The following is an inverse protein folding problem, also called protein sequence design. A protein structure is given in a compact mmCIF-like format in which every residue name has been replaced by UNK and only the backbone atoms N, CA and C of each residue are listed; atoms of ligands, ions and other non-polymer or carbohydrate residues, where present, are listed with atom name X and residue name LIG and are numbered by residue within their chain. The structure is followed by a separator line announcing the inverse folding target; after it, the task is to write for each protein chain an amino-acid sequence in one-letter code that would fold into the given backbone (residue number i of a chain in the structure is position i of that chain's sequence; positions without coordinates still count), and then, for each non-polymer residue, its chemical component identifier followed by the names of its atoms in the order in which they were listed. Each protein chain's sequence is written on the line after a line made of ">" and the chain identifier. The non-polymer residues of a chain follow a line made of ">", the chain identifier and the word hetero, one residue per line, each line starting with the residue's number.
data_IF_068316195251
#
_entry.id   IF_068316195251
#
_cell.length_a   1.000
_cell.length_b   1.000
_cell.length_c   1.000
_cell.angle_alpha   90.00
_cell.angle_beta   90.00
_cell.angle_gamma   90.00
#
_symmetry.space_group_name_H-M   'P 1'
#
loop_
_entity.id
_entity.type
_entity.pdbx_description
1 polymer ?
#
# COMPACT_ATOMS: atom_id res chain seq x y z
N UNK A 1 -45.71 -9.20 -36.65
CA UNK A 1 -44.89 -10.13 -37.29
C UNK A 1 -44.48 -10.93 -36.67
N UNK A 2 -44.82 -11.71 -34.93
CA UNK A 2 -44.22 -12.65 -34.57
C UNK A 2 -42.74 -12.74 -33.87
N UNK A 3 -42.84 -12.90 -32.48
CA UNK A 3 -41.74 -13.13 -32.05
C UNK A 3 -40.89 -14.65 -31.40
N UNK A 4 -39.83 -14.92 -31.46
CA UNK A 4 -39.30 -16.06 -30.82
C UNK A 4 -37.91 -15.86 -29.86
N UNK A 5 -37.93 -15.87 -28.79
CA UNK A 5 -37.76 -16.82 -28.03
C UNK A 5 -36.90 -17.15 -27.17
N UNK A 6 -36.63 -17.29 -26.28
CA UNK A 6 -35.67 -17.35 -25.00
C UNK A 6 -35.38 -18.91 -24.54
N UNK A 7 -34.28 -19.52 -24.81
CA UNK A 7 -33.66 -20.26 -24.06
C UNK A 7 -33.23 -20.00 -22.69
N UNK A 8 -33.94 -21.20 -21.40
CA UNK A 8 -34.06 -21.26 -20.38
C UNK A 8 -32.47 -22.12 -20.08
N UNK A 9 -31.97 -22.17 -19.37
CA UNK A 9 -30.69 -23.07 -18.32
C UNK A 9 -31.16 -24.32 -18.29
N UNK A 10 -30.38 -25.39 -17.80
CA UNK A 10 -30.88 -26.63 -17.26
C UNK A 10 -30.12 -26.74 -15.49
N UNK A 11 -30.62 -27.00 -14.69
CA UNK A 11 -30.47 -27.95 -13.57
C UNK A 11 -29.51 -28.51 -12.92
N UNK A 12 -28.62 -28.04 -11.81
CA UNK A 12 -28.07 -29.32 -11.25
C UNK A 12 -28.50 -30.77 -11.22
N UNK A 13 -27.17 -31.79 -10.79
CA UNK A 13 -27.50 -32.97 -10.11
C UNK A 13 -26.18 -32.46 -9.12
N UNK A 14 -26.68 -33.03 -7.67
CA UNK A 14 -26.01 -33.39 -6.93
C UNK A 14 -25.77 -35.00 -6.71
N UNK A 15 -24.47 -35.45 -6.66
CA UNK A 15 -24.67 -36.65 -6.43
C UNK A 15 -23.94 -37.32 -4.83
N UNK A 16 -24.96 -37.65 -4.31
CA UNK A 16 -24.85 -38.47 -3.12
C UNK A 16 -24.26 -39.86 -3.01
N UNK A 17 -23.23 -40.23 -2.30
CA UNK A 17 -22.45 -41.39 -2.49
C UNK A 17 -22.67 -42.29 -1.17
N UNK A 18 -23.30 -42.69 -0.57
CA UNK A 18 -23.57 -43.28 0.03
C UNK A 18 -22.68 -44.79 0.22
N UNK A 19 -21.61 -45.15 1.41
CA UNK A 19 -20.68 -46.33 1.71
C UNK A 19 -21.46 -47.12 3.09
N UNK A 20 -21.49 -48.23 2.23
CA UNK A 20 -22.15 -49.36 3.44
C UNK A 20 -21.47 -50.25 4.34
N UNK A 21 -21.57 -50.10 5.32
CA UNK A 21 -20.94 -51.06 6.00
C UNK A 21 -21.78 -52.44 5.88
N UNK A 22 -20.40 -52.98 6.45
CA UNK A 22 -20.19 -54.79 5.92
C UNK A 22 -19.67 -55.21 7.11
N UNK A 23 -20.91 -55.49 8.13
CA UNK A 23 -20.52 -56.76 9.60
C UNK A 23 -20.02 -57.90 8.93
N UNK A 24 -18.99 -58.47 9.44
CA UNK A 24 -19.19 -59.80 10.21
C UNK A 24 -18.43 -60.24 11.12
N UNK A 25 -19.33 -61.02 11.76
CA UNK A 25 -19.06 -61.80 13.16
C UNK A 25 -18.19 -62.98 13.06
N UNK A 26 -17.53 -62.87 14.02
CA UNK A 26 -16.98 -64.69 14.24
C UNK A 26 -16.86 -64.98 15.73
N UNK A 27 -17.88 -66.01 16.15
CA UNK A 27 -18.40 -66.01 17.97
C UNK A 27 -16.92 -67.38 18.17
N UNK A 28 -16.95 -67.08 19.29
CA UNK A 28 -16.54 -68.74 20.53
C UNK A 28 -15.12 -68.52 20.75
N UNK A 29 -14.61 -68.83 21.98
CA UNK A 29 -14.69 -69.36 22.83
C UNK A 29 -14.08 -68.83 24.68
N UNK A 30 -14.80 -69.62 25.29
CA UNK A 30 -14.20 -69.60 26.46
C UNK A 30 -13.23 -69.92 27.35
N UNK A 31 -13.10 -69.57 28.29
CA UNK A 31 -11.35 -70.26 28.87
C UNK A 31 -11.43 -69.50 30.47
N UNK A 32 -11.95 -69.89 31.94
CA UNK A 32 -12.20 -69.30 32.90
C UNK A 32 -10.90 -69.73 33.48
N UNK A 33 -9.95 -68.88 34.19
CA UNK A 33 -9.10 -68.96 35.37
C UNK A 33 -8.83 -66.98 36.05
N UNK A 34 -9.72 -66.92 37.06
CA UNK A 34 -9.26 -66.03 37.84
C UNK A 34 -8.55 -66.36 39.14
N UNK A 35 -7.42 -65.73 39.85
CA UNK A 35 -7.27 -64.29 40.32
C UNK A 35 -6.30 -64.05 40.18
N UNK A 36 -5.59 -62.92 40.60
CA UNK A 36 -4.68 -62.36 41.38
C UNK A 36 -4.76 -60.66 41.85
N UNK A 37 -5.26 -60.26 42.63
CA UNK A 37 -5.49 -58.91 42.91
C UNK A 37 -3.53 -58.12 43.00
N UNK A 38 -3.37 -57.35 42.22
CA UNK A 38 -1.71 -56.45 42.52
C UNK A 38 -2.37 -55.11 41.88
N UNK A 39 -2.62 -54.00 42.68
CA UNK A 39 -2.49 -52.96 42.60
C UNK A 39 -1.14 -52.48 41.54
N UNK A 40 -1.56 -51.44 40.60
CA UNK A 40 -0.84 -51.26 39.82
C UNK A 40 -0.63 -49.39 40.64
N UNK A 41 0.61 -48.90 40.99
CA UNK A 41 0.57 -47.59 41.04
C UNK A 41 0.56 -46.46 39.89
N UNK A 42 -0.07 -45.22 39.97
CA UNK A 42 0.34 -44.20 39.19
C UNK A 42 1.41 -44.35 38.02
N UNK A 43 1.24 -44.47 36.84
CA UNK A 43 2.06 -44.81 36.03
C UNK A 43 2.08 -43.56 35.57
N UNK A 44 2.65 -42.27 36.49
CA UNK A 44 2.41 -40.92 36.03
C UNK A 44 3.51 -40.93 34.83
N UNK A 45 2.88 -41.18 33.65
CA UNK A 45 3.18 -40.56 31.76
C UNK A 45 3.82 -40.08 32.11
N UNK A 46 5.48 -39.19 32.11
CA UNK A 46 5.87 -38.47 32.05
C UNK A 46 5.71 -38.25 30.33
N UNK A 47 5.24 -37.69 29.35
CA UNK A 47 4.67 -37.85 27.98
C UNK A 47 6.28 -36.74 28.15
N UNK A 48 7.87 -37.45 28.06
CA UNK A 48 9.01 -36.70 27.37
C UNK A 48 8.58 -36.23 26.16
N UNK A 49 8.33 -35.26 26.13
CA UNK A 49 8.12 -33.72 24.46
C UNK A 49 9.25 -34.17 24.26
N UNK A 50 9.57 -34.85 22.73
CA UNK A 50 11.00 -34.55 22.29
C UNK A 50 11.23 -33.49 22.10
N UNK A 51 12.46 -33.35 22.35
CA UNK A 51 13.56 -31.76 22.91
C UNK A 51 12.79 -30.58 21.83
N UNK A 52 12.45 -31.24 20.17
CA UNK A 52 12.36 -30.40 19.61
C UNK A 52 10.79 -29.42 20.13
N UNK A 53 9.81 -30.57 20.41
CA UNK A 53 8.46 -29.96 20.74
C UNK A 53 8.53 -29.06 21.83
N UNK A 54 9.57 -29.52 23.02
CA UNK A 54 9.85 -28.62 23.93
C UNK A 54 10.57 -26.98 23.79
N UNK A 55 11.37 -27.14 22.42
CA UNK A 55 11.58 -25.96 22.33
C UNK A 55 10.62 -25.14 21.39
N UNK A 56 10.11 -25.88 20.15
CA UNK A 56 9.31 -25.02 20.00
C UNK A 56 8.22 -24.29 20.48
N UNK A 57 7.70 -25.09 21.47
CA UNK A 57 6.81 -24.73 22.74
C UNK A 57 7.43 -23.35 23.74
N UNK A 58 8.85 -23.22 23.43
CA UNK A 58 9.81 -22.03 24.02
C UNK A 58 9.17 -21.22 22.91
N UNK A 59 9.60 -20.74 21.37
CA UNK A 59 9.74 -20.03 20.57
C UNK A 59 8.00 -19.09 20.54
N UNK A 60 6.91 -20.47 20.56
CA UNK A 60 5.49 -20.13 20.77
C UNK A 60 4.70 -19.33 21.81
N UNK A 61 5.83 -19.46 22.98
CA UNK A 61 5.77 -18.69 24.19
C UNK A 61 6.10 -17.27 24.00
N UNK A 62 7.56 -17.06 23.47
CA UNK A 62 8.06 -16.02 22.89
C UNK A 62 7.33 -14.94 22.41
N UNK A 63 6.91 -15.88 20.73
CA UNK A 63 5.78 -15.54 20.19
C UNK A 63 5.04 -14.54 20.71
N UNK A 64 3.80 -15.14 21.70
CA UNK A 64 2.58 -14.77 22.37
C UNK A 64 2.91 -13.57 23.38
N UNK A 65 4.45 -13.29 23.82
CA UNK A 65 4.87 -12.30 24.48
C UNK A 65 5.36 -11.33 23.80
N UNK A 66 5.54 -11.14 22.96
CA UNK A 66 5.87 -10.32 21.65
C UNK A 66 4.62 -9.20 20.98
N UNK A 67 3.55 -10.67 20.71
CA UNK A 67 2.12 -10.03 20.11
C UNK A 67 1.49 -9.62 21.36
N UNK A 68 1.90 -9.79 22.78
CA UNK A 68 1.15 -8.70 23.89
C UNK A 68 1.51 -7.72 24.47
N UNK A 69 2.37 -7.26 23.83
CA UNK A 69 3.56 -6.09 24.19
C UNK A 69 4.47 -6.62 25.55
N UNK A 70 4.92 -7.49 25.48
CA UNK A 70 6.21 -8.20 26.49
C UNK A 70 7.09 -8.14 25.79
N UNK A 71 8.10 -7.65 25.39
CA UNK A 71 9.62 -7.91 24.42
C UNK A 71 10.58 -8.73 25.28
N UNK A 72 10.58 -7.76 26.25
CA UNK A 72 11.09 -7.80 27.52
C UNK A 72 11.45 -9.53 28.32
N UNK A 73 9.87 -9.57 28.38
CA UNK A 73 10.06 -11.00 28.95
C UNK A 73 10.30 -12.11 27.77
N UNK A 74 10.17 -11.82 26.46
CA UNK A 74 10.17 -13.15 25.60
C UNK A 74 11.87 -12.44 25.47
N UNK A 75 12.62 -11.40 25.38
CA UNK A 75 13.71 -11.69 25.27
C UNK A 75 14.48 -12.17 26.16
N UNK A 76 14.40 -12.30 27.67
CA UNK A 76 14.88 -13.06 29.04
C UNK A 76 15.05 -14.80 28.51
N UNK A 77 13.38 -14.90 28.56
CA UNK A 77 12.98 -16.36 27.68
C UNK A 77 14.11 -16.80 26.43
N UNK A 78 13.65 -16.15 25.29
CA UNK A 78 14.79 -16.48 24.28
C UNK A 78 16.43 -16.24 24.21
N UNK A 79 17.05 -15.22 25.17
CA UNK A 79 18.20 -15.59 25.42
C UNK A 79 18.65 -16.96 25.98
N UNK A 80 18.26 -17.50 27.07
CA UNK A 80 18.00 -18.32 27.55
C UNK A 80 17.91 -19.78 26.86
N UNK A 81 17.17 -19.64 25.64
CA UNK A 81 17.02 -20.79 24.67
C UNK A 81 17.99 -21.00 24.06
N UNK A 82 18.48 -19.92 23.73
CA UNK A 82 19.74 -19.55 22.50
C UNK A 82 21.06 -20.32 23.28
N UNK A 83 21.19 -19.57 24.94
CA UNK A 83 22.49 -20.18 25.09
C UNK A 83 22.20 -21.62 25.63
N UNK A 84 21.59 -21.89 25.86
CA UNK A 84 20.60 -23.75 25.94
C UNK A 84 21.44 -24.47 24.52
N UNK A 85 22.29 -24.14 23.36
CA UNK A 85 22.23 -24.97 22.06
C UNK A 85 21.22 -25.41 21.46
N UNK A 86 20.16 -25.01 21.59
CA UNK A 86 18.85 -25.41 20.53
C UNK A 86 19.60 -25.93 19.22
N UNK A 87 18.57 -26.80 18.55
CA UNK A 87 18.80 -27.87 16.86
C UNK A 87 18.73 -26.58 16.15
N UNK A 88 19.54 -26.38 15.35
CA UNK A 88 19.57 -25.88 14.25
C UNK A 88 18.34 -25.12 13.73
N UNK A 89 17.36 -25.94 13.58
CA UNK A 89 16.06 -25.74 12.99
C UNK A 89 15.16 -24.77 13.55
N UNK A 90 15.71 -25.02 15.31
CA UNK A 90 14.53 -23.93 15.97
C UNK A 90 15.67 -22.38 16.29
N UNK A 91 17.12 -22.64 15.69
CA UNK A 91 18.05 -21.13 16.08
C UNK A 91 17.56 -20.05 15.51
N UNK A 92 17.26 -20.34 14.09
CA UNK A 92 16.76 -19.11 13.05
C UNK A 92 15.30 -18.77 13.40
N UNK A 93 14.68 -19.67 13.82
CA UNK A 93 13.42 -18.80 14.09
C UNK A 93 13.93 -18.23 15.54
N UNK A 94 14.28 -18.43 16.55
CA UNK A 94 14.98 -18.33 17.98
C UNK A 94 15.37 -16.38 17.46
N UNK A 95 16.61 -16.44 16.44
CA UNK A 95 16.85 -15.45 16.18
C UNK A 95 16.03 -14.30 15.40
N UNK A 96 15.03 -14.43 14.85
CA UNK A 96 14.22 -13.93 14.44
C UNK A 96 13.05 -12.76 15.29
N UNK A 97 12.64 -14.00 16.03
CA UNK A 97 11.77 -13.81 17.52
C UNK A 97 12.65 -12.70 18.67
N UNK A 98 13.99 -13.04 18.68
CA UNK A 98 15.28 -12.16 19.25
C UNK A 98 15.26 -10.82 19.09
N UNK A 99 15.22 -10.74 17.44
CA UNK A 99 15.03 -9.91 16.72
C UNK A 99 13.97 -9.00 16.82
N UNK A 100 12.58 -9.20 16.61
CA UNK A 100 11.46 -8.99 17.12
C UNK A 100 11.12 -7.88 18.48
N UNK A 101 11.46 -9.11 19.33
CA UNK A 101 11.54 -8.57 20.74
C UNK A 101 12.43 -7.50 21.09
N UNK A 102 13.74 -7.12 20.48
CA UNK A 102 14.39 -6.28 20.42
C UNK A 102 14.04 -4.82 19.95
N UNK A 103 13.16 -4.95 18.64
CA UNK A 103 12.58 -3.96 18.33
C UNK A 103 11.73 -3.67 18.82
N UNK A 104 10.66 -4.61 19.58
CA UNK A 104 9.61 -3.65 20.48
C UNK A 104 10.43 -2.87 21.27
N UNK A 105 11.50 -3.33 21.65
CA UNK A 105 12.33 -2.70 22.81
C UNK A 105 13.03 -1.49 22.63
N UNK A 106 12.27 -1.26 21.26
CA UNK A 106 13.48 -0.25 20.53
C UNK A 106 15.20 -0.13 20.18
N UNK A 107 15.74 -1.41 20.94
CA UNK A 107 17.23 -1.70 20.68
C UNK A 107 17.52 -2.42 19.27
N UNK A 108 17.57 -0.96 18.94
CA UNK A 108 17.56 -0.91 17.08
C UNK A 108 19.09 -1.71 17.05
N UNK A 109 20.36 -1.21 17.20
CA UNK A 109 21.65 -2.08 17.26
C UNK A 109 21.72 -3.83 17.63
N UNK A 110 20.93 -3.63 18.14
CA UNK A 110 20.67 -5.40 18.76
C UNK A 110 19.98 -6.04 17.95
N UNK A 111 18.82 -5.25 16.70
CA UNK A 111 17.89 -6.12 16.12
C UNK A 111 18.63 -5.87 14.76
N UNK A 112 19.50 -5.28 14.51
CA UNK A 112 20.46 -5.66 13.24
C UNK A 112 21.49 -6.63 13.70
N UNK A 113 21.76 -6.83 14.79
CA UNK A 113 22.98 -7.87 15.50
C UNK A 113 21.99 -9.24 15.28
N UNK A 114 20.90 -9.16 15.54
CA UNK A 114 20.29 -10.96 15.77
C UNK A 114 19.81 -10.96 14.27
N UNK A 115 19.48 -9.96 13.28
CA UNK A 115 19.18 -10.45 11.68
C UNK A 115 20.27 -10.57 11.19
N UNK A 116 20.87 -10.02 11.69
CA UNK A 116 22.54 -10.18 10.48
C UNK A 116 23.14 -11.77 10.82
N UNK A 117 23.00 -12.32 12.04
CA UNK A 117 23.37 -13.33 12.53
C UNK A 117 22.53 -14.50 11.61
N UNK A 118 21.06 -14.15 11.89
CA UNK A 118 20.45 -15.17 11.11
C UNK A 118 20.68 -15.18 9.37
N UNK A 119 20.56 -14.16 9.32
CA UNK A 119 21.28 -13.67 7.40
C UNK A 119 22.53 -15.03 7.34
N UNK A 120 23.37 -14.44 8.31
CA UNK A 120 24.87 -15.19 8.19
C UNK A 120 25.01 -16.38 8.76
N UNK A 121 24.74 -17.29 9.57
CA UNK A 121 24.42 -18.56 10.20
C UNK A 121 23.37 -19.09 8.81
N UNK A 122 21.89 -18.70 8.38
CA UNK A 122 21.05 -19.39 8.33
C UNK A 122 20.25 -18.57 6.34
N UNK A 123 21.69 -18.85 5.82
CA UNK A 123 21.13 -17.72 4.54
C UNK A 123 20.05 -18.30 3.66
N UNK A 124 19.63 -19.67 4.05
CA UNK A 124 18.87 -21.02 2.86
C UNK A 124 17.48 -20.54 3.97
N UNK A 125 17.60 -19.86 4.95
CA UNK A 125 15.89 -19.80 5.58
C UNK A 125 14.97 -19.28 5.08
N UNK A 126 13.70 -20.15 5.33
CA UNK A 126 12.36 -19.28 5.11
C UNK A 126 12.23 -18.33 5.49
N UNK A 127 12.68 -18.07 7.07
CA UNK A 127 12.89 -16.38 7.22
C UNK A 127 13.70 -15.66 6.90
N UNK A 128 14.56 -15.54 5.90
CA UNK A 128 15.14 -14.67 5.62
C UNK A 128 14.79 -13.56 5.17
N UNK A 129 13.72 -13.61 4.50
CA UNK A 129 12.50 -12.28 4.03
C UNK A 129 12.05 -11.47 4.87
N UNK A 130 11.24 -12.46 5.80
CA UNK A 130 10.75 -11.46 7.45
C UNK A 130 11.90 -11.42 7.90
N UNK A 131 13.02 -11.46 8.07
CA UNK A 131 14.48 -10.93 8.67
C UNK A 131 14.90 -9.35 7.86
N UNK A 132 14.95 -9.42 6.59
CA UNK A 132 15.15 -8.57 6.06
C UNK A 132 13.69 -7.65 5.26
N UNK A 133 12.64 -7.74 5.82
CA UNK A 133 11.58 -6.80 6.52
C UNK A 133 12.00 -5.83 7.81
N UNK A 134 12.20 -6.93 8.74
CA UNK A 134 12.50 -6.30 10.50
C UNK A 134 13.93 -5.23 10.14
N UNK A 135 14.89 -5.98 9.50
CA UNK A 135 15.86 -4.90 9.17
C UNK A 135 15.53 -3.64 8.63
N UNK A 136 14.44 -3.51 7.45
CA UNK A 136 14.15 -2.60 7.21
C UNK A 136 13.17 -1.58 7.59
N UNK A 137 12.07 -1.93 8.36
CA UNK A 137 11.80 -1.67 9.56
C UNK A 137 12.63 -1.08 10.62
N UNK A 138 13.66 -1.53 11.20
CA UNK A 138 14.65 -1.15 12.15
C UNK A 138 15.43 0.24 11.32
N UNK A 139 15.84 0.11 10.29
CA UNK A 139 16.61 1.44 9.16
C UNK A 139 15.57 2.41 9.33
N UNK A 140 14.31 2.38 9.15
CA UNK A 140 13.41 3.28 8.96
C UNK A 140 13.22 3.37 10.47
N UNK A 141 12.64 3.26 11.37
CA UNK A 141 12.83 3.56 12.59
C UNK A 141 13.81 4.69 13.18
N UNK A 142 15.50 4.03 12.64
CA UNK A 142 16.82 5.04 13.16
C UNK A 142 16.42 6.14 12.09
N UNK A 143 15.73 6.17 11.16
CA UNK A 143 15.95 7.13 10.11
C UNK A 143 16.79 7.29 8.94
N UNK A 144 16.79 6.04 8.83
CA UNK A 144 17.86 5.42 7.77
C UNK A 144 17.26 4.74 6.32
N UNK A 145 16.38 5.81 6.28
CA UNK A 145 15.33 5.37 4.69
C UNK A 145 15.92 4.61 3.37
N UNK A 146 17.51 5.36 3.45
CA UNK A 146 18.23 4.83 2.32
C UNK A 146 19.02 3.43 2.03
N UNK A 147 18.84 3.08 3.95
CA UNK A 147 19.51 1.46 4.04
C UNK A 147 17.88 0.52 3.82
N UNK A 148 16.95 1.07 4.16
CA UNK A 148 15.68 -0.08 4.41
C UNK A 148 15.30 0.05 2.87
N UNK A 149 15.23 0.97 1.77
CA UNK A 149 14.83 0.50 0.72
C UNK A 149 15.15 -0.64 0.18
N UNK A 150 16.51 -0.21 -0.64
CA UNK A 150 17.31 -1.50 -0.96
C UNK A 150 16.84 -3.00 -0.87
N UNK A 151 16.51 -3.21 0.64
CA UNK A 151 16.13 -4.46 1.44
C UNK A 151 14.79 -4.98 0.86
N UNK A 152 14.20 -4.07 0.72
CA UNK A 152 12.59 -3.96 0.38
C UNK A 152 12.60 -4.35 -0.35
N UNK A 153 13.43 -3.83 -1.84
CA UNK A 153 13.45 -3.72 -3.45
C UNK A 153 14.00 -5.62 -3.79
N UNK A 154 14.94 -5.92 -2.80
CA UNK A 154 15.36 -7.26 -2.63
C UNK A 154 14.24 -8.11 -2.34
N UNK A 155 13.76 -8.45 -1.46
CA UNK A 155 12.28 -8.50 -1.12
C UNK A 155 11.27 -9.05 -1.92
N UNK A 156 10.79 -8.15 -2.62
CA UNK A 156 10.28 -7.75 -3.62
C UNK A 156 10.20 -8.24 -4.82
N UNK A 157 11.35 -8.57 -4.67
CA UNK A 157 12.27 -9.43 -6.33
C UNK A 157 12.61 -10.41 -5.98
N UNK A 158 13.07 -10.87 -4.88
CA UNK A 158 13.37 -12.21 -4.86
C UNK A 158 12.17 -13.30 -3.79
N UNK A 159 11.64 -12.82 -2.82
CA UNK A 159 10.75 -13.46 -2.42
C UNK A 159 9.42 -13.95 -3.29
N UNK A 160 9.31 -15.78 -2.47
CA UNK A 160 8.00 -16.73 -3.32
C UNK A 160 6.75 -16.08 -2.44
N UNK A 161 6.91 -15.42 -1.21
CA UNK A 161 5.74 -15.36 -1.04
C UNK A 161 5.13 -14.29 -0.99
N UNK A 162 3.64 -14.43 -1.82
CA UNK A 162 3.12 -13.11 -2.29
C UNK A 162 2.29 -11.99 -0.71
N UNK A 163 2.59 -13.01 0.57
CA UNK A 163 1.91 -11.81 1.47
C UNK A 163 3.21 -11.22 1.98
N UNK A 164 4.69 -11.56 2.01
CA UNK A 164 6.08 -10.95 2.09
C UNK A 164 6.40 -9.85 1.01
N UNK A 165 5.92 -10.10 -0.09
CA UNK A 165 5.84 -9.47 -0.85
C UNK A 165 5.32 -7.84 -1.32
N UNK A 166 3.98 -8.08 -0.37
CA UNK A 166 2.79 -7.30 -0.56
C UNK A 166 3.27 -6.63 0.56
N UNK A 167 3.83 -6.95 2.09
CA UNK A 167 4.25 -6.57 3.18
C UNK A 167 5.35 -5.55 2.49
N UNK A 168 6.44 -5.66 1.72
CA UNK A 168 7.57 -5.32 0.99
C UNK A 168 6.85 -4.04 0.23
N UNK A 169 6.02 -4.66 -0.50
CA UNK A 169 5.52 -3.36 -1.30
C UNK A 169 4.52 -1.83 -0.65
N UNK A 170 3.73 -2.40 0.63
CA UNK A 170 3.24 -1.54 1.63
C UNK A 170 4.19 -0.39 2.00
N UNK A 171 5.55 -0.75 2.93
CA UNK A 171 6.19 -0.65 3.57
C UNK A 171 7.39 0.40 2.84
N UNK A 172 7.70 0.12 1.31
CA UNK A 172 7.93 0.89 0.16
C UNK A 172 7.17 2.24 -0.02
N UNK A 173 6.19 2.11 -0.29
CA UNK A 173 4.99 2.80 -0.03
C UNK A 173 5.18 4.01 0.88
N UNK A 174 5.03 3.72 2.31
CA UNK A 174 5.17 4.14 3.52
C UNK A 174 6.51 5.27 3.50
N UNK A 175 7.74 4.36 2.76
CA UNK A 175 9.18 5.21 3.23
C UNK A 175 9.24 6.14 1.98
N UNK A 176 8.57 5.97 1.04
CA UNK A 176 9.26 6.65 -0.24
C UNK A 176 7.97 7.92 0.09
N UNK A 177 6.56 8.17 0.88
CA UNK A 177 5.98 8.87 1.27
C UNK A 177 6.30 9.61 2.06
N UNK A 178 7.38 8.90 3.05
CA UNK A 178 8.39 10.11 4.26
C UNK A 178 9.50 10.85 3.80
N UNK A 179 9.79 10.18 2.67
CA UNK A 179 10.92 10.68 1.36
C UNK A 179 10.30 11.93 0.78
N UNK A 180 9.22 11.98 0.62
CA UNK A 180 8.05 13.01 -0.37
C UNK A 180 8.50 12.77 -1.58
N UNK A 181 8.39 10.93 -2.18
CA UNK A 181 8.90 10.69 -3.46
C UNK A 181 7.50 10.50 -3.49
N UNK A 182 6.28 11.06 -3.82
CA UNK A 182 5.04 10.44 -3.60
C UNK A 182 4.71 9.57 -4.90
N UNK A 183 5.38 9.84 -6.10
CA UNK A 183 4.92 9.09 -7.70
C UNK A 183 5.56 7.84 -7.05
N UNK A 184 7.12 7.30 -6.46
CA UNK A 184 7.35 5.98 -6.25
C UNK A 184 6.15 5.58 -4.96
N UNK A 185 5.95 6.24 -3.66
CA UNK A 185 4.96 5.86 -3.30
C UNK A 185 3.32 5.61 -3.30
N UNK A 186 2.95 5.98 -4.20
CA UNK A 186 1.61 5.54 -4.68
C UNK A 186 2.16 5.06 -6.34
N UNK A 187 3.28 4.38 -6.40
CA UNK A 187 3.39 3.29 -7.36
C UNK A 187 3.26 1.87 -6.72
N UNK A 188 4.03 2.36 -5.92
CA UNK A 188 4.31 0.77 -4.58
C UNK A 188 2.89 0.29 -3.90
N UNK A 189 2.21 1.63 -3.39
CA UNK A 189 0.96 0.95 -3.23
C UNK A 189 -0.19 0.67 -4.50
N UNK A 190 -0.05 0.89 -5.45
CA UNK A 190 -0.51 0.64 -6.74
C UNK A 190 -0.35 -1.01 -7.00
N UNK A 191 0.96 -1.25 -6.45
CA UNK A 191 1.65 -2.72 -7.20
C UNK A 191 1.10 -4.08 -6.05
N UNK A 192 0.68 -3.16 -4.92
CA UNK A 192 0.31 -3.87 -3.30
C UNK A 192 -1.06 -4.07 -4.06
N UNK A 193 -2.27 -3.60 -4.31
CA UNK A 193 -3.70 -3.57 -4.50
C UNK A 193 -3.25 -5.25 -4.84
N UNK A 194 -3.41 -5.47 -6.08
CA UNK A 194 -3.34 -6.57 -6.62
C UNK A 194 -3.03 -8.14 -5.50
N UNK A 195 -2.35 -7.60 -4.52
CA UNK A 195 -2.01 -8.69 -3.75
C UNK A 195 -2.89 -8.53 -2.63
N UNK A 196 -3.30 -7.83 -2.24
CA UNK A 196 -4.49 -7.84 -1.44
C UNK A 196 -5.77 -8.61 -1.34
N UNK A 197 -6.06 -9.20 -0.55
CA UNK A 197 -7.80 -9.48 -0.31
C UNK A 197 -8.61 -8.47 0.34
N UNK A 198 -9.69 -8.17 -0.54
CA UNK A 198 -10.82 -7.84 0.24
C UNK A 198 -10.67 -6.22 0.35
N UNK A 199 -10.92 -6.12 2.34
CA UNK A 199 -10.82 -4.86 2.90
C UNK A 199 -9.38 -3.80 2.55
N UNK A 200 -8.16 -4.67 2.85
CA UNK A 200 -6.99 -3.99 2.50
C UNK A 200 -6.87 -3.39 1.43
N UNK A 201 -7.14 -3.89 0.27
CA UNK A 201 -7.15 -3.05 -1.20
C UNK A 201 -7.67 -1.85 -1.03
N UNK A 202 -8.94 -1.46 -0.66
CA UNK A 202 -9.60 -0.51 -0.20
C UNK A 202 -9.23 0.10 0.81
N UNK A 203 -8.36 -0.07 1.54
CA UNK A 203 -7.31 0.65 2.96
C UNK A 203 -6.38 0.94 1.75
N UNK A 204 -5.71 0.69 1.30
CA UNK A 204 -4.36 0.93 0.07
C UNK A 204 -5.14 2.31 -0.65
N UNK A 205 -6.07 1.55 -1.20
CA UNK A 205 -6.37 3.11 -2.12
C UNK A 205 -6.76 4.10 -1.53
N UNK A 206 -7.34 4.28 -0.01
CA UNK A 206 -7.92 4.94 1.21
C UNK A 206 -6.31 6.16 1.31
N UNK A 207 -5.21 5.13 1.42
CA UNK A 207 -4.57 5.92 1.54
C UNK A 207 -3.68 6.69 0.68
N UNK A 208 -3.87 6.07 -0.48
CA UNK A 208 -3.68 7.28 -1.78
C UNK A 208 -4.38 8.32 -2.16
N UNK A 209 -5.74 8.12 -1.81
CA UNK A 209 -6.40 9.11 -1.95
C UNK A 209 -6.66 10.31 -0.70
N UNK A 210 -5.56 9.86 0.19
CA UNK A 210 -5.60 10.71 1.46
C UNK A 210 -4.04 11.47 0.54
N UNK A 211 -3.72 11.02 0.06
CA UNK A 211 -1.83 11.74 -0.24
C UNK A 211 -2.02 12.82 -1.02
N UNK A 212 -3.24 12.27 -2.11
CA UNK A 212 -3.39 13.06 -2.87
C UNK A 212 -4.30 14.27 -2.58
N UNK A 213 -5.20 14.38 -1.75
CA UNK A 213 -6.14 15.48 -0.99
C UNK A 213 -5.75 16.04 -0.45
N UNK A 214 -4.39 15.90 0.60
CA UNK A 214 -4.21 16.40 1.87
C UNK A 214 -2.98 16.79 2.17
N UNK A 215 -1.82 15.86 0.81
CA UNK A 215 -0.23 16.38 1.12
C UNK A 215 0.41 16.51 -0.35
N UNK A 216 -0.62 16.57 -1.71
CA UNK A 216 0.41 16.61 -2.43
C UNK A 216 0.18 18.35 -2.81
N UNK A 217 1.08 18.74 -3.47
CA UNK A 217 1.22 20.45 -4.11
C UNK A 217 0.80 20.50 -5.87
N UNK A 218 0.67 21.78 -6.17
CA UNK A 218 0.03 21.36 -7.06
C UNK A 218 0.87 20.65 -8.51
N UNK A 219 2.78 21.05 -8.22
CA UNK A 219 3.48 20.25 -9.32
C UNK A 219 3.67 19.04 -9.05
N UNK A 220 3.19 18.47 -7.66
CA UNK A 220 3.10 17.07 -7.52
C UNK A 220 1.84 16.24 -8.07
N UNK A 221 0.76 16.54 -8.06
CA UNK A 221 -0.97 16.56 -8.53
C UNK A 221 -0.58 16.75 -10.07
N UNK A 222 0.23 17.35 -11.13
CA UNK A 222 0.38 17.59 -11.86
C UNK A 222 1.02 15.92 -12.36
N UNK A 223 2.47 15.82 -11.85
CA UNK A 223 3.20 14.57 -12.47
C UNK A 223 2.63 13.36 -12.02
N UNK A 224 1.38 13.28 -10.76
CA UNK A 224 0.76 12.14 -10.64
C UNK A 224 -0.09 12.24 -12.11
N UNK A 225 -1.09 12.81 -12.28
CA UNK A 225 -2.16 13.27 -13.32
C UNK A 225 -1.48 12.93 -14.81
N UNK A 226 -0.29 12.90 -14.91
CA UNK A 226 0.79 12.64 -16.34
C UNK A 226 1.12 10.96 -16.25
N UNK A 227 1.63 11.07 -14.79
CA UNK A 227 2.21 9.34 -14.89
C UNK A 227 0.81 8.77 -15.08
N UNK A 228 -0.26 8.62 -14.05
CA UNK A 228 -1.76 8.23 -14.57
C UNK A 228 -2.85 8.31 -15.35
N UNK A 229 -2.72 8.66 -16.66
CA UNK A 229 -3.41 9.69 -17.41
C UNK A 229 -4.55 9.37 -17.59
N UNK A 230 -5.04 7.80 -17.39
CA UNK A 230 -5.94 7.13 -17.99
C UNK A 230 -7.03 6.53 -16.89
N UNK A 231 -6.01 6.37 -15.52
CA UNK A 231 -6.47 5.76 -14.09
C UNK A 231 -6.64 6.48 -12.72
N UNK A 232 -7.24 5.15 -11.57
CA UNK A 232 -6.70 6.34 -11.08
C UNK A 232 -5.30 5.97 -10.34
N UNK A 233 -4.59 6.82 -9.57
CA UNK A 233 -5.24 8.46 -9.44
C UNK A 233 -4.95 9.34 -9.76
N UNK A 234 -4.94 9.50 -11.58
CA UNK A 234 -4.63 10.42 -12.17
C UNK A 234 -6.16 11.02 -12.27
N UNK A 235 -6.90 10.91 -12.28
CA UNK A 235 -8.38 11.14 -12.20
C UNK A 235 -8.80 12.17 -11.07
N UNK A 236 -7.98 11.62 -9.74
CA UNK A 236 -7.95 12.25 -8.64
C UNK A 236 -7.23 13.21 -8.53
N UNK A 237 -6.16 13.18 -8.79
CA UNK A 237 -5.30 14.45 -9.15
C UNK A 237 -5.83 15.38 -9.76
N UNK A 238 -6.29 15.12 -11.50
CA UNK A 238 -6.83 16.23 -11.93
C UNK A 238 -8.03 17.11 -11.33
N UNK A 239 -8.74 15.92 -10.56
CA UNK A 239 -10.01 17.04 -9.66
C UNK A 239 -9.51 17.54 -9.20
N UNK A 240 -8.63 17.32 -8.13
CA UNK A 240 -8.12 17.94 -7.21
C UNK A 240 -7.28 19.36 -7.44
N UNK A 241 -6.55 19.16 -8.86
CA UNK A 241 -5.91 20.83 -9.69
C UNK A 241 -7.53 21.44 -9.72
N UNK A 242 -8.23 21.02 -10.52
CA UNK A 242 -9.53 21.57 -10.85
C UNK A 242 -9.97 22.48 -9.58
N UNK A 243 -9.99 21.86 -8.57
CA UNK A 243 -10.28 22.53 -7.53
C UNK A 243 -9.45 23.77 -6.67
N UNK A 244 -7.86 23.74 -6.62
CA UNK A 244 -6.91 24.22 -6.51
C UNK A 244 -7.16 25.69 -6.88
N UNK A 245 -7.17 25.08 -8.93
CA UNK A 245 -6.91 26.16 -9.38
C UNK A 245 -8.71 27.46 -9.58
N UNK A 246 -9.41 26.56 -8.70
CA UNK A 246 -11.18 27.07 -9.32
C UNK A 246 -10.61 28.07 -7.43
N UNK A 247 -9.76 27.68 -6.44
CA UNK A 247 -10.09 28.30 -5.65
C UNK A 247 -9.48 29.09 -5.24
N UNK A 248 -8.17 29.53 -6.38
CA UNK A 248 -7.13 30.22 -6.17
C UNK A 248 -7.70 31.50 -7.79
N UNK A 249 -8.68 31.36 -8.11
CA UNK A 249 -9.56 32.28 -9.35
C UNK A 249 -9.06 31.72 -10.46
N UNK A 250 -8.30 31.05 -11.01
CA UNK A 250 -7.05 30.86 -12.20
C UNK A 250 -8.01 30.67 -13.50
N UNK A 251 -8.82 31.16 -13.84
CA UNK A 251 -9.67 30.63 -14.50
C UNK A 251 -9.21 30.17 -16.14
N UNK A 252 -8.22 30.38 -16.53
CA UNK A 252 -7.70 29.92 -17.95
C UNK A 252 -6.79 28.56 -17.31
N UNK A 253 -6.87 28.25 -16.24
CA UNK A 253 -5.87 26.89 -15.75
C UNK A 253 -7.21 26.22 -14.99
N UNK A 254 -8.31 26.65 -15.37
CA UNK A 254 -9.23 25.83 -14.59
C UNK A 254 -10.01 25.05 -15.69
N UNK A 255 -9.84 26.04 -16.87
CA UNK A 255 -10.75 25.20 -18.06
C UNK A 255 -9.41 24.52 -19.28
N UNK A 256 -8.13 24.88 -19.19
CA UNK A 256 -7.34 23.94 -19.55
C UNK A 256 -7.89 22.51 -18.69
N UNK A 257 -7.70 22.86 -17.07
CA UNK A 257 -7.71 21.24 -16.39
C UNK A 257 -9.10 20.34 -16.75
N UNK A 258 -10.02 21.32 -16.83
CA UNK A 258 -11.51 20.86 -17.22
C UNK A 258 -11.59 20.31 -18.82
N UNK A 259 -11.39 20.73 -19.33
CA UNK A 259 -11.17 20.56 -20.85
C UNK A 259 -10.13 18.77 -21.14
N UNK A 260 -9.04 18.59 -19.92
CA UNK A 260 -7.96 17.88 -19.80
C UNK A 260 -8.35 16.44 -19.68
N UNK A 261 -9.47 16.99 -18.21
CA UNK A 261 -10.40 16.04 -17.70
C UNK A 261 -11.14 15.19 -18.11
N UNK A 262 -11.95 15.92 -19.18
CA UNK A 262 -13.31 15.63 -19.90
C UNK A 262 -12.75 14.62 -20.89
N UNK A 263 -11.38 15.24 -21.79
CA UNK A 263 -11.28 13.90 -22.83
C UNK A 263 -10.64 12.76 -22.13
N UNK A 264 -9.77 12.68 -21.03
CA UNK A 264 -9.29 11.80 -20.77
C UNK A 264 -10.35 10.54 -19.65
N UNK A 265 -11.06 11.20 -19.55
CA UNK A 265 -12.23 10.63 -18.03
C UNK A 265 -13.66 10.58 -18.77
N UNK A 266 -14.09 10.65 -19.67
CA UNK A 266 -15.22 10.81 -20.31
C UNK A 266 -16.82 10.23 -19.45
N UNK A 267 -16.60 9.76 -19.21
CA UNK A 267 -17.56 8.05 -18.44
C UNK A 267 -17.53 8.56 -16.49
N UNK A 268 -16.52 9.20 -16.05
CA UNK A 268 -15.80 9.38 -14.76
C UNK A 268 -17.63 9.84 -14.32
N UNK A 269 -17.77 9.80 -12.55
CA UNK A 269 -18.81 9.83 -12.39
C UNK A 269 -18.70 11.83 -12.13
N UNK A 270 -17.86 12.21 -11.89
CA UNK A 270 -17.28 13.51 -12.12
C UNK A 270 -17.98 14.53 -13.40
N UNK A 271 -18.06 13.92 -14.45
CA UNK A 271 -17.76 14.03 -15.94
C UNK A 271 -18.85 15.26 -15.88
N UNK A 272 -20.07 15.22 -15.57
CA UNK A 272 -21.41 16.23 -15.98
C UNK A 272 -20.72 17.50 -14.78
N UNK A 273 -20.31 17.25 -13.43
CA UNK A 273 -20.21 18.51 -12.79
C UNK A 273 -18.94 18.91 -13.33
N UNK A 274 -17.85 18.68 -13.98
CA UNK A 274 -16.80 19.16 -14.54
C UNK A 274 -17.45 19.78 -16.13
N UNK A 275 -18.33 19.30 -16.95
CA UNK A 275 -18.69 19.50 -18.11
C UNK A 275 -19.72 20.96 -17.78
N UNK A 276 -20.46 20.87 -16.66
CA UNK A 276 -21.08 22.02 -16.40
C UNK A 276 -20.13 23.52 -15.45
N UNK A 277 -19.09 23.17 -15.24
CA UNK A 277 -18.31 23.48 -14.62
C UNK A 277 -17.27 24.70 -15.48
N UNK A 278 -17.31 23.87 -16.43
CA UNK A 278 -16.75 24.52 -17.83
C UNK A 278 -17.44 25.67 -18.58
N UNK A 279 -18.57 24.77 -19.15
CA UNK A 279 -19.77 26.18 -19.32
C UNK A 279 -19.29 27.38 -18.66
N UNK A 280 -19.73 27.14 -17.15
CA UNK A 280 -19.75 28.67 -16.56
C UNK A 280 -18.47 29.39 -16.92
N UNK A 281 -17.32 28.36 -16.36
CA UNK A 281 -16.33 29.26 -17.14
C UNK A 281 -15.99 29.98 -18.64
N UNK A 282 -16.00 29.53 -19.71
CA UNK A 282 -16.37 29.86 -20.31
C UNK A 282 -17.49 30.44 -21.07
N UNK A 283 -18.31 31.12 -20.00
CA UNK A 283 -19.31 32.07 -19.81
C UNK A 283 -18.47 33.23 -19.98
N UNK A 284 -17.82 33.43 -18.72
CA UNK A 284 -16.94 34.11 -18.65
C UNK A 284 -16.10 34.74 -19.29
N UNK A 285 -15.47 33.89 -20.11
CA UNK A 285 -14.31 34.34 -21.19
C UNK A 285 -15.28 35.47 -22.45
N UNK A 286 -16.29 34.64 -22.84
CA UNK A 286 -17.39 35.47 -23.68
C UNK A 286 -18.02 36.41 -23.85
N UNK A 287 -17.80 36.95 -21.90
CA UNK A 287 -18.81 38.16 -21.63
C UNK A 287 -18.13 39.41 -21.89
N UNK A 288 -16.75 39.26 -21.96
CA UNK A 288 -15.74 40.43 -22.52
C UNK A 288 -15.93 40.61 -24.12
N UNK A 289 -16.37 42.47 -23.95
CA UNK A 289 -16.22 42.46 -25.33
C UNK A 289 -15.03 42.52 -26.12
N UNK A 290 -14.31 42.40 -25.44
CA UNK A 290 -12.67 42.82 -25.98
C UNK A 290 -11.69 41.72 -24.99
N UNK A 291 -10.62 40.90 -25.79
CA UNK A 291 -10.35 39.69 -25.39
C UNK A 291 -8.72 39.74 -25.91
N UNK A 292 -7.59 39.93 -24.66
CA UNK A 292 -6.21 39.98 -25.10
C UNK A 292 -5.77 38.37 -25.27
N UNK A 293 -5.06 38.38 -25.99
CA UNK A 293 -4.51 36.42 -25.83
C UNK A 293 -3.03 36.75 -25.90
N UNK A 294 -2.54 36.28 -24.42
CA UNK A 294 -0.98 36.49 -23.79
C UNK A 294 -0.94 34.85 -24.21
N UNK A 295 0.62 34.82 -24.83
CA UNK A 295 1.04 33.53 -25.63
C UNK A 295 2.52 33.14 -24.94
N UNK A 296 2.74 32.84 -23.75
CA UNK A 296 3.93 32.71 -23.20
C UNK A 296 4.52 31.33 -22.40
N UNK A 297 5.53 30.77 -21.85
CA UNK A 297 5.94 29.37 -20.91
C UNK A 297 5.51 29.78 -20.16
N UNK A 298 4.61 29.23 -19.93
CA UNK A 298 3.53 28.74 -18.21
C UNK A 298 3.87 27.03 -17.95
N UNK A 299 5.06 26.26 -18.12
CA UNK A 299 5.65 25.32 -17.60
C UNK A 299 6.79 24.85 -18.82
N UNK A 300 7.57 24.09 -17.63
CA UNK A 300 9.10 23.69 -17.85
C UNK A 300 10.00 25.09 -17.59
N UNK A 301 11.22 24.97 -17.94
CA UNK A 301 12.28 25.78 -17.05
C UNK A 301 11.79 26.99 -17.21
N UNK A 302 11.38 27.85 -17.99
CA UNK A 302 10.80 28.90 -17.86
C UNK A 302 9.55 29.68 -17.79
N UNK A 303 8.88 28.87 -17.41
CA UNK A 303 7.90 29.02 -16.40
C UNK A 303 7.47 29.84 -15.60
N UNK A 304 8.91 30.60 -14.05
CA UNK A 304 8.66 31.53 -13.27
C UNK A 304 8.70 32.69 -14.61
N UNK A 305 9.33 33.04 -15.46
CA UNK A 305 9.14 33.81 -16.24
C UNK A 305 7.62 34.44 -16.82
N UNK A 306 7.24 33.56 -16.93
CA UNK A 306 5.71 33.25 -17.71
C UNK A 306 4.95 33.72 -16.58
N UNK A 307 4.98 33.29 -15.16
CA UNK A 307 4.08 33.33 -14.47
C UNK A 307 4.43 35.49 -14.20
N UNK A 308 5.71 35.85 -13.88
CA UNK A 308 5.69 36.98 -13.58
C UNK A 308 5.34 38.21 -14.83
N UNK A 309 5.02 37.64 -16.02
CA UNK A 309 4.55 38.24 -17.23
C UNK A 309 3.03 37.83 -16.61
N UNK A 310 2.47 37.02 -16.38
CA UNK A 310 0.88 37.12 -15.90
C UNK A 310 0.51 37.84 -15.23
N UNK A 311 1.84 37.85 -14.46
CA UNK A 311 0.80 38.89 -12.90
C UNK A 311 1.10 40.34 -13.31
N UNK A 312 2.19 40.77 -13.94
CA UNK A 312 2.27 42.01 -14.82
C UNK A 312 0.77 42.77 -15.43
N UNK A 313 0.46 41.28 -16.27
CA UNK A 313 -0.67 41.51 -17.60
C UNK A 313 -2.07 42.21 -16.47
N UNK A 314 -2.11 41.47 -15.71
CA UNK A 314 -3.17 41.27 -14.50
C UNK A 314 -3.43 42.01 -13.83
N UNK A 315 -2.14 42.84 -12.94
CA UNK A 315 -2.19 43.98 -12.45
C UNK A 315 -2.71 45.30 -13.28
N UNK A 316 -2.29 44.91 -14.46
CA UNK A 316 -2.69 46.02 -16.08
C UNK A 316 -3.67 46.22 -15.77
N UNK A 317 -4.20 45.15 -16.11
CA UNK A 317 -5.99 44.78 -16.06
C UNK A 317 -6.35 44.84 -15.26
N UNK A 318 -6.37 44.79 -13.48
CA UNK A 318 -6.87 45.65 -12.77
C UNK A 318 -6.96 47.26 -12.49
N UNK A 319 -6.03 47.88 -12.97
CA UNK A 319 -6.09 48.91 -12.72
C UNK A 319 -6.49 49.79 -13.89
N UNK A 320 -7.36 48.86 -15.15
CA UNK A 320 -7.38 49.52 -16.20
C UNK A 320 -9.16 49.71 -15.70
N UNK A 321 -9.80 48.86 -14.73
CA UNK A 321 -11.17 48.40 -14.27
C UNK A 321 -11.51 50.05 -13.48
N UNK A 322 -10.37 50.42 -12.72
CA UNK A 322 -10.62 51.22 -11.58
C UNK A 322 -10.64 52.88 -12.30
N UNK A 323 -10.08 52.80 -13.64
CA UNK A 323 -10.64 53.96 -14.40
C UNK A 323 -11.87 54.55 -15.14
N UNK A 324 -12.60 53.81 -15.11
CA UNK A 324 -14.28 53.90 -14.71
C UNK A 324 -14.87 54.22 -16.18
N UNK A 325 -14.28 54.06 -17.39
CA UNK A 325 -15.21 54.02 -18.38
C UNK A 325 -14.54 52.94 -19.39
N UNK A 326 -13.46 52.34 -19.33
CA UNK A 326 -12.63 51.03 -20.20
C UNK A 326 -13.66 49.63 -20.18
N UNK A 327 -13.94 49.37 -21.30
CA UNK A 327 -14.45 48.26 -21.60
C UNK A 327 -13.65 47.00 -20.73
N UNK A 328 -14.58 46.07 -20.55
CA UNK A 328 -14.05 45.11 -19.76
C UNK A 328 -13.29 44.06 -21.16
N UNK A 329 -11.71 44.03 -20.53
CA UNK A 329 -10.90 43.60 -21.44
C UNK A 329 -11.25 41.94 -20.86
N UNK A 330 -10.99 40.91 -21.63
CA UNK A 330 -10.80 39.68 -20.91
C UNK A 330 -9.80 39.11 -21.68
N UNK A 331 -8.97 38.02 -20.40
CA UNK A 331 -7.74 37.56 -20.63
C UNK A 331 -7.08 36.39 -20.95
N UNK A 332 -6.93 35.94 -21.79
CA UNK A 332 -6.41 34.38 -22.63
C UNK A 332 -4.90 33.75 -22.73
N UNK A 333 -4.96 33.09 -20.97
CA UNK A 333 -3.52 32.31 -21.28
C UNK A 333 -3.40 31.27 -22.20
N UNK A 334 -2.28 31.38 -23.04
CA UNK A 334 -1.86 29.99 -23.69
C UNK A 334 -0.59 29.46 -23.37
N UNK A 335 0.14 28.03 -23.20
CA UNK A 335 1.19 27.89 -22.90
C UNK A 335 1.60 27.60 -23.94
N UNK A 336 3.02 27.93 -24.33
CA UNK A 336 4.18 27.51 -25.56
C UNK A 336 4.40 25.90 -25.16
N UNK A 337 4.51 25.54 -23.73
CA UNK A 337 5.15 24.40 -23.72
C UNK A 337 6.51 23.74 -24.55
N UNK A 338 7.11 25.08 -23.66
CA UNK A 338 8.86 25.47 -24.44
C UNK A 338 9.26 23.99 -24.03
N UNK A 339 9.26 23.26 -23.33
CA UNK A 339 10.14 21.67 -23.15
C UNK A 339 9.87 20.99 -23.95
N UNK A 340 9.35 20.97 -25.10
CA UNK A 340 9.41 20.41 -26.66
C UNK A 340 10.55 20.40 -27.39
N UNK A 341 11.40 20.60 -27.38
CA UNK A 341 12.52 20.38 -27.71
C UNK A 341 13.82 19.20 -27.40
#
# INVERSE_FOLDING_TARGET
>A
MVPRSVPRAPHLRACSVALAVAFLAGLVTLGEAAPAKKNPAPSRTEQSKSPTAAGQSVLDQAKRLIDSEQPEAAAVMLRRFIESGPPPDLLDDAYLLMAAAMFGMKEHAETVRYVNQLLGEFPSSDLADRAKLLLAKTHARAGNLDLALPLLSEVRSLSADPAIKRDALRLTGEFQAQKKDYLRAIQAWLDEIPLDAGDQAHETEGQIRQLVNEQLDAPALVRVREAYPKSFPGDLASIKLIELHTAAGEDHLVERDLRLFLSRFPNHPYAAKAADLQAVVRTKFKSHPYSIAAIFPMSGKLAPFGAEVLNGIQLALERSKDGGETPSIGLIVKDTESDRA
#
